data_IF_831511224253
#
_entry.id   IF_831511224253
#
_cell.length_a   1.000
_cell.length_b   1.000
_cell.length_c   1.000
_cell.angle_alpha   90.00
_cell.angle_beta   90.00
_cell.angle_gamma   90.00
#
_symmetry.space_group_name_H-M   'P 1'
#
loop_
_entity.id
_entity.type
_entity.pdbx_description
1 polymer ?
#
# COMPACT_ATOMS: atom_id res chain seq x y z
N UNK A 1 3.98 -15.09 1.10
CA UNK A 1 5.24 -14.36 -0.51
C UNK A 1 5.16 -13.36 -0.94
N UNK A 2 6.76 -13.16 -1.39
CA UNK A 2 6.50 -11.58 -1.81
C UNK A 2 6.10 -11.82 -3.44
N UNK A 3 5.74 -10.68 -4.16
CA UNK A 3 4.97 -10.22 -5.17
C UNK A 3 5.34 -9.04 -5.94
N UNK A 4 5.46 -9.62 -6.99
CA UNK A 4 6.29 -8.66 -7.98
C UNK A 4 4.78 -8.20 -8.39
N UNK A 5 4.65 -6.89 -8.12
CA UNK A 5 3.21 -6.03 -9.12
C UNK A 5 3.51 -5.45 -10.42
N UNK A 6 4.59 -4.83 -10.85
CA UNK A 6 5.19 -3.97 -11.70
C UNK A 6 6.67 -3.85 -11.45
N UNK A 7 7.05 -3.43 -12.93
CA UNK A 7 8.02 -3.62 -13.18
C UNK A 7 8.46 -2.09 -14.24
N UNK A 8 9.18 -1.61 -13.92
CA UNK A 8 9.51 -0.20 -14.84
C UNK A 8 11.33 0.02 -14.96
N UNK A 9 11.77 0.35 -16.29
CA UNK A 9 12.72 0.41 -16.89
C UNK A 9 12.78 1.71 -17.70
N UNK A 10 13.87 2.81 -17.28
CA UNK A 10 14.08 4.16 -17.94
C UNK A 10 15.62 3.87 -17.91
N UNK A 11 15.71 3.78 -19.68
CA UNK A 11 17.20 4.30 -20.19
C UNK A 11 18.16 5.64 -19.59
N UNK A 12 16.99 6.32 -19.84
CA UNK A 12 18.05 7.50 -20.19
C UNK A 12 18.43 8.04 -18.87
N UNK A 13 17.98 7.48 -17.30
CA UNK A 13 18.31 7.69 -15.92
C UNK A 13 19.20 6.95 -15.40
N UNK A 14 19.21 5.07 -16.43
CA UNK A 14 20.01 3.85 -15.83
C UNK A 14 19.15 3.56 -14.88
N UNK A 15 17.33 3.80 -14.47
CA UNK A 15 16.69 3.60 -13.41
C UNK A 15 15.94 2.39 -13.51
N UNK A 16 15.65 1.26 -12.17
CA UNK A 16 14.97 0.29 -12.63
C UNK A 16 13.80 0.28 -11.20
N UNK A 17 12.47 0.55 -11.26
CA UNK A 17 11.21 0.59 -10.69
C UNK A 17 10.69 -1.02 -10.45
N UNK A 18 10.91 -1.02 -9.25
CA UNK A 18 10.23 -2.03 -9.02
C UNK A 18 8.79 -1.94 -8.29
N UNK A 19 7.58 -2.25 -7.95
CA UNK A 19 6.55 -2.45 -6.89
C UNK A 19 6.67 -4.19 -6.50
N UNK A 20 6.84 -4.13 -5.22
CA UNK A 20 6.64 -5.56 -4.81
C UNK A 20 5.17 -5.42 -3.58
N UNK A 21 4.58 -6.75 -3.31
CA UNK A 21 3.90 -6.74 -1.93
C UNK A 21 4.47 -7.30 -0.96
N UNK A 22 4.49 -6.98 -0.24
CA UNK A 22 5.13 -7.91 1.12
C UNK A 22 4.23 -9.27 1.56
N UNK A 23 4.55 -10.15 2.26
CA UNK A 23 4.21 -11.14 2.67
C UNK A 23 2.80 -10.11 3.36
N UNK A 24 3.05 -9.48 4.73
CA UNK A 24 2.27 -8.40 5.32
C UNK A 24 0.89 -7.49 4.51
N UNK A 25 0.80 -7.71 3.16
CA UNK A 25 0.15 -6.71 2.47
C UNK A 25 0.90 -5.07 2.36
N UNK A 26 1.74 -5.05 2.55
CA UNK A 26 2.59 -3.90 1.98
C UNK A 26 3.52 -3.50 1.08
N UNK A 27 2.54 -2.54 0.06
CA UNK A 27 3.30 -2.13 -0.35
C UNK A 27 4.92 -1.64 -0.78
N UNK A 28 5.57 -2.03 -1.30
CA UNK A 28 6.98 -1.47 -1.42
C UNK A 28 7.52 -1.16 -3.00
N UNK A 29 7.92 0.01 -3.26
CA UNK A 29 8.63 0.34 -4.06
C UNK A 29 9.93 0.22 -3.81
N UNK A 30 10.64 -0.08 -4.96
CA UNK A 30 12.56 0.12 -4.82
C UNK A 30 12.92 0.44 -6.41
N UNK A 31 13.49 1.60 -6.11
CA UNK A 31 14.09 2.04 -7.38
C UNK A 31 15.49 1.86 -7.31
N UNK A 32 15.98 1.22 -8.05
CA UNK A 32 17.73 0.92 -8.31
C UNK A 32 17.92 2.28 -9.47
N UNK A 33 19.12 2.54 -9.00
CA UNK A 33 19.59 3.37 -10.17
C UNK A 33 21.13 3.57 -10.18
N UNK A 34 21.82 4.53 -11.91
CA UNK A 34 22.99 4.30 -11.37
C UNK A 34 22.86 5.46 -12.16
N UNK A 35 23.54 6.74 -11.32
CA UNK A 35 23.95 8.27 -11.52
C UNK A 35 25.03 8.17 -12.07
N UNK A 36 26.24 8.09 -12.75
CA UNK A 36 27.25 8.31 -13.55
C UNK A 36 28.01 9.50 -13.10
N UNK A 37 29.28 9.17 -13.03
CA UNK A 37 30.17 10.14 -12.62
C UNK A 37 30.49 11.13 -13.90
N UNK A 38 30.15 11.17 -15.35
CA UNK A 38 29.75 11.94 -16.32
C UNK A 38 28.25 11.34 -17.10
N UNK A 39 27.38 12.30 -16.80
CA UNK A 39 26.06 12.14 -17.19
C UNK A 39 25.54 13.54 -18.01
N UNK A 40 24.84 13.02 -19.54
CA UNK A 40 23.99 13.98 -20.13
C UNK A 40 23.22 14.63 -20.22
N UNK A 41 22.32 14.54 -18.93
CA UNK A 41 20.67 14.78 -18.91
C UNK A 41 21.26 16.13 -17.80
N UNK A 42 19.89 16.67 -17.57
CA UNK A 42 20.42 17.54 -16.24
C UNK A 42 20.17 16.93 -14.87
N UNK A 43 21.00 17.27 -13.54
CA UNK A 43 20.61 16.18 -12.87
C UNK A 43 19.37 16.86 -12.11
N UNK A 44 18.79 17.80 -12.30
CA UNK A 44 17.61 18.47 -11.51
C UNK A 44 16.47 17.30 -11.82
N UNK A 45 16.03 17.27 -13.77
CA UNK A 45 15.69 16.35 -13.69
C UNK A 45 15.47 14.92 -13.38
N UNK A 46 16.92 14.52 -12.94
CA UNK A 46 16.86 12.97 -12.59
C UNK A 46 16.27 12.98 -11.20
N UNK A 47 16.91 14.35 -10.50
CA UNK A 47 16.04 14.18 -9.09
C UNK A 47 14.73 14.25 -8.66
N UNK A 48 14.14 15.43 -10.26
CA UNK A 48 12.57 15.73 -10.02
C UNK A 48 11.78 14.02 -10.32
N UNK A 49 12.31 13.26 -11.48
CA UNK A 49 11.87 11.85 -11.99
C UNK A 49 11.75 11.00 -10.79
N UNK A 50 12.73 10.89 -9.81
CA UNK A 50 12.92 10.23 -8.26
C UNK A 50 11.45 10.54 -7.42
N UNK A 51 11.28 12.09 -7.37
CA UNK A 51 10.51 12.33 -6.69
C UNK A 51 9.04 11.98 -6.91
N UNK A 52 8.70 12.11 -8.23
CA UNK A 52 7.76 12.07 -9.03
C UNK A 52 7.65 10.61 -8.81
N UNK A 53 8.34 9.28 -9.23
CA UNK A 53 8.39 8.07 -9.17
C UNK A 53 7.84 7.85 -7.77
N UNK A 54 8.56 8.50 -6.52
CA UNK A 54 8.15 7.91 -5.44
C UNK A 54 6.66 9.02 -4.97
N UNK A 55 6.27 9.82 -5.40
CA UNK A 55 4.54 10.67 -5.03
C UNK A 55 3.85 9.77 -5.55
N UNK A 56 3.84 9.41 -6.64
CA UNK A 56 3.00 8.66 -7.83
C UNK A 56 2.21 7.18 -6.89
N UNK A 57 3.48 6.81 -6.25
CA UNK A 57 3.59 5.45 -6.04
C UNK A 57 3.09 5.60 -4.33
N UNK A 58 2.98 7.24 -3.78
CA UNK A 58 2.44 7.18 -1.80
C UNK A 58 1.20 7.91 -2.51
N UNK A 59 0.80 8.62 -3.56
CA UNK A 59 -0.28 8.51 -3.62
C UNK A 59 -1.33 7.46 -3.63
N UNK A 60 -0.91 6.72 -4.40
CA UNK A 60 -1.99 5.47 -4.60
C UNK A 60 -1.94 4.57 -3.44
N UNK A 61 -0.38 4.44 -2.37
CA UNK A 61 -0.48 3.70 -1.17
C UNK A 61 0.33 4.64 -0.04
N UNK A 62 -0.73 4.98 0.27
CA UNK A 62 -0.01 5.98 1.70
C UNK A 62 0.42 5.91 2.78
N UNK A 63 0.63 4.37 2.64
CA UNK A 63 1.27 3.49 3.97
C UNK A 63 2.36 3.03 3.25
N UNK A 64 2.72 2.81 1.76
CA UNK A 64 3.70 2.59 1.12
C UNK A 64 4.91 3.35 1.97
N UNK A 65 5.99 1.68 1.47
CA UNK A 65 7.80 2.08 1.62
C UNK A 65 8.13 2.11 0.58
N UNK A 66 9.23 3.69 0.53
CA UNK A 66 9.81 3.67 -0.59
C UNK A 66 11.08 3.74 -0.14
N UNK A 67 12.01 2.49 -1.30
CA UNK A 67 13.63 2.75 -1.31
C UNK A 67 14.27 2.81 -2.71
N UNK A 68 14.77 3.76 -2.59
CA UNK A 68 15.85 4.35 -3.64
C UNK A 68 17.04 3.98 -3.42
N UNK A 69 18.06 3.16 -4.15
CA UNK A 69 19.43 3.01 -4.15
C UNK A 69 19.89 2.96 -5.34
N UNK A 70 21.15 2.78 -5.33
CA UNK A 70 22.22 2.44 -6.01
C UNK A 70 23.80 3.42 -5.80
N UNK A 71 24.57 3.33 -6.77
CA UNK A 71 25.59 4.01 -7.07
C UNK A 71 25.27 5.39 -7.51
N UNK A 72 25.20 6.62 -6.52
CA UNK A 72 24.59 7.72 -7.08
C UNK A 72 25.84 9.11 -7.40
N UNK A 73 27.29 8.25 -7.34
CA UNK A 73 28.20 9.16 -7.25
C UNK A 73 28.06 10.24 -6.70
N UNK A 74 28.06 11.44 -7.51
CA UNK A 74 28.52 13.01 -7.02
C UNK A 74 27.03 13.60 -6.14
N UNK A 75 25.73 12.73 -7.07
CA UNK A 75 24.57 13.39 -7.09
C UNK A 75 24.41 13.75 -5.37
N UNK A 76 23.36 15.34 -5.71
CA UNK A 76 23.27 15.94 -4.31
C UNK A 76 22.17 15.40 -3.47
N UNK A 77 22.56 14.60 -2.42
CA UNK A 77 22.02 14.09 -1.39
C UNK A 77 20.86 14.77 -0.60
N UNK A 78 21.49 16.10 -0.37
CA UNK A 78 20.75 16.77 0.58
C UNK A 78 20.00 17.26 -0.20
N UNK A 79 19.88 17.58 -1.84
CA UNK A 79 18.90 18.10 -2.25
C UNK A 79 17.32 16.76 -2.75
N UNK A 80 17.96 16.28 -2.84
CA UNK A 80 17.23 15.11 -2.95
C UNK A 80 16.57 14.25 -1.56
N UNK A 81 17.09 14.85 -0.31
CA UNK A 81 15.86 14.56 0.69
C UNK A 81 15.31 15.63 1.42
N UNK A 82 15.77 16.58 0.43
CA UNK A 82 14.80 18.32 0.57
C UNK A 82 13.94 17.81 -0.09
N UNK A 83 13.77 17.59 -1.38
CA UNK A 83 12.56 17.13 -2.21
C UNK A 83 11.71 16.06 -2.15
N UNK A 84 12.37 14.82 -1.70
CA UNK A 84 11.33 13.85 -1.83
C UNK A 84 11.02 13.27 -0.16
N UNK A 85 11.59 14.50 1.04
CA UNK A 85 11.61 13.77 2.10
C UNK A 85 12.40 12.25 2.68
N UNK A 86 12.89 11.78 1.85
CA UNK A 86 13.38 10.52 2.33
C UNK A 86 14.79 10.98 2.82
N UNK A 87 15.07 10.00 3.66
CA UNK A 87 16.55 9.95 3.86
C UNK A 87 17.37 8.84 3.90
N UNK A 88 18.72 9.22 3.88
CA UNK A 88 19.64 8.12 3.61
C UNK A 88 20.31 7.16 4.83
N UNK A 89 20.58 6.09 4.40
CA UNK A 89 20.76 5.17 5.38
C UNK A 89 22.40 4.85 5.40
N UNK A 90 23.42 5.14 4.47
CA UNK A 90 24.45 4.96 4.44
C UNK A 90 25.42 6.12 4.83
N UNK A 91 25.85 5.97 6.14
CA UNK A 91 27.00 6.78 6.53
C UNK A 91 28.55 6.45 6.72
N UNK A 92 29.31 5.44 5.85
CA UNK A 92 30.31 4.95 5.66
C UNK A 92 30.39 5.10 4.23
N UNK A 93 32.33 5.18 4.11
CA UNK A 93 32.83 5.05 2.83
C UNK A 93 32.05 3.71 2.02
N UNK A 94 31.91 4.28 0.30
CA UNK A 94 31.45 2.45 -0.33
C UNK A 94 33.03 2.65 -1.17
N UNK A 95 33.10 3.64 -1.27
CA UNK A 95 34.77 3.63 -2.75
C UNK A 95 35.47 4.07 -2.12
N UNK A 96 36.54 4.03 -1.95
CA UNK A 96 37.84 4.38 -0.82
C UNK A 96 37.56 5.40 0.51
N UNK A 97 37.71 6.43 0.21
CA UNK A 97 36.97 7.40 1.47
C UNK A 97 35.58 8.35 1.11
N UNK A 98 35.12 7.94 0.07
CA UNK A 98 34.11 8.27 -0.52
C UNK A 98 32.42 7.60 -0.11
N UNK A 99 31.45 8.45 -0.25
CA UNK A 99 29.83 7.54 -0.01
C UNK A 99 29.54 7.96 -1.46
N UNK A 100 29.82 6.54 -2.20
CA UNK A 100 29.14 6.94 -3.73
C UNK A 100 28.33 5.70 -3.78
N UNK A 101 28.22 4.88 -2.83
CA UNK A 101 26.41 4.04 -3.23
C UNK A 101 25.39 4.64 -1.73
N UNK A 102 24.30 4.65 -1.87
CA UNK A 102 23.58 4.82 -0.71
C UNK A 102 22.10 4.38 -1.26
N UNK A 103 21.70 4.41 -0.38
CA UNK A 103 19.80 3.73 -0.54
C UNK A 103 19.40 4.96 0.55
N UNK A 104 18.09 5.26 0.32
CA UNK A 104 16.96 6.68 0.94
C UNK A 104 15.94 5.84 1.13
N UNK A 105 15.15 5.75 2.19
CA UNK A 105 13.45 5.29 2.40
C UNK A 105 12.71 6.65 2.89
N UNK A 106 11.71 6.87 3.16
CA UNK A 106 10.53 7.75 3.99
C UNK A 106 10.33 6.99 5.19
N UNK A 107 10.69 5.57 5.41
CA UNK A 107 10.98 5.10 6.50
C UNK A 107 12.15 4.77 7.55
N UNK A 108 13.02 5.24 7.69
CA UNK A 108 14.33 5.12 8.21
C UNK A 108 14.34 4.46 9.54
N UNK A 109 12.76 4.05 10.19
CA UNK A 109 12.60 3.58 11.47
C UNK A 109 12.66 2.56 11.12
N UNK A 110 12.31 1.80 9.89
CA UNK A 110 12.25 0.27 9.61
C UNK A 110 13.41 -0.44 9.70
N UNK A 111 14.44 0.08 9.10
CA UNK A 111 15.51 -0.29 9.04
C UNK A 111 16.92 -0.29 10.44
N UNK A 112 17.81 -0.89 10.12
CA UNK A 112 18.87 -1.16 11.47
C UNK A 112 19.85 -0.30 10.54
N UNK A 113 21.20 0.28 11.55
CA UNK A 113 22.41 0.69 10.82
C UNK A 113 22.72 -0.32 9.53
N UNK A 114 23.26 0.45 8.69
CA UNK A 114 23.82 -0.26 7.55
C UNK A 114 24.92 -0.63 7.70
N UNK A 115 25.74 -1.55 7.37
CA UNK A 115 27.33 -2.01 6.92
C UNK A 115 27.60 -2.43 6.24
N UNK A 116 29.14 -1.98 6.06
CA UNK A 116 29.70 -2.33 4.71
C UNK A 116 29.82 -4.25 4.48
N UNK A 117 30.16 -4.94 3.84
CA UNK A 117 30.32 -6.14 3.00
C UNK A 117 31.83 -5.82 2.29
N UNK A 118 32.51 -6.91 2.02
CA UNK A 118 33.42 -7.06 1.24
C UNK A 118 33.07 -7.93 0.27
N UNK A 119 32.70 -7.61 -0.93
CA UNK A 119 32.23 -8.81 -2.15
C UNK A 119 33.29 -9.32 -2.46
N UNK A 120 33.15 -10.70 -2.55
CA UNK A 120 34.44 -11.60 -3.22
C UNK A 120 34.47 -11.64 -4.55
N UNK A 121 34.16 -10.58 -5.27
CA UNK A 121 33.93 -10.10 -6.85
C UNK A 121 35.51 -8.82 -6.62
N UNK A 122 36.20 -9.13 -7.89
CA UNK A 122 37.36 -7.85 -7.77
C UNK A 122 36.45 -6.34 -8.18
N UNK A 123 36.19 -5.88 -7.01
CA UNK A 123 35.41 -4.57 -7.04
C UNK A 123 36.34 -3.48 -6.12
N UNK A 124 36.75 -1.88 -6.38
CA UNK A 124 36.75 -1.09 -5.60
C UNK A 124 36.03 -0.80 -4.52
N UNK A 125 34.53 -1.07 -5.16
CA UNK A 125 33.20 -0.77 -4.00
C UNK A 125 32.97 -2.31 -2.86
N UNK A 126 32.87 -1.27 -2.06
CA UNK A 126 32.07 -2.12 -1.08
C UNK A 126 30.49 -2.11 -1.46
N UNK A 127 30.29 -3.45 -1.25
CA UNK A 127 28.39 -4.06 -0.36
C UNK A 127 27.98 -3.34 0.26
N UNK A 128 26.89 -3.02 0.64
CA UNK A 128 25.41 -2.16 1.63
C UNK A 128 25.22 -3.36 2.05
N UNK A 129 25.19 -3.77 3.17
CA UNK A 129 24.18 -4.20 3.83
C UNK A 129 23.01 -3.38 4.56
N UNK A 130 21.48 -3.66 4.42
CA UNK A 130 20.68 -3.18 5.25
C UNK A 130 19.34 -3.67 5.85
N UNK A 131 20.29 -4.16 7.66
CA UNK A 131 19.14 -5.28 7.82
C UNK A 131 17.25 -4.43 8.56
N UNK A 132 16.62 -4.94 7.90
CA UNK A 132 15.54 -4.33 8.97
C UNK A 132 15.64 -4.79 10.31
N UNK A 133 14.92 -3.43 10.86
CA UNK A 133 15.29 -2.96 11.80
C UNK A 133 14.23 -3.52 12.70
N UNK A 134 12.89 -3.30 12.40
CA UNK A 134 11.31 -3.06 12.64
C UNK A 134 10.51 -3.83 11.67
N UNK A 135 10.21 -4.57 12.33
CA UNK A 135 8.70 -5.45 11.30
C UNK A 135 7.52 -4.26 11.26
N UNK A 136 6.97 -4.06 9.94
CA UNK A 136 5.56 -3.51 9.65
C UNK A 136 4.87 -3.90 10.99
N UNK A 137 4.44 -2.84 11.25
CA UNK A 137 2.74 -3.28 11.53
C UNK A 137 1.95 -3.72 10.74
N UNK A 138 0.82 -4.49 11.16
CA UNK A 138 0.26 -4.64 10.24
C UNK A 138 -0.82 -3.80 9.41
N UNK A 139 -0.82 -4.13 8.35
CA UNK A 139 -2.26 -3.21 7.65
C UNK A 139 -3.58 -3.06 8.53
N UNK A 140 -4.27 -1.87 8.73
CA UNK A 140 -5.76 -1.89 9.26
C UNK A 140 -6.88 -1.54 8.66
N UNK A 141 -7.37 -2.35 7.64
CA UNK A 141 -8.64 -2.05 6.44
C UNK A 141 -9.61 -1.60 7.25
N UNK A 142 -10.66 -1.09 7.71
CA UNK A 142 -12.46 -1.46 7.99
C UNK A 142 -12.97 -1.52 7.06
N UNK A 143 -13.50 -2.75 6.92
CA UNK A 143 -14.50 -3.11 6.11
C UNK A 143 -15.99 -3.43 6.80
N UNK A 144 -16.84 -2.57 5.73
CA UNK A 144 -18.19 -2.83 5.86
C UNK A 144 -18.83 -3.49 5.44
N UNK A 145 -19.79 -4.84 5.97
CA UNK A 145 -20.59 -5.49 5.25
C UNK A 145 -22.24 -5.63 5.64
N UNK A 146 -22.97 -6.04 5.23
CA UNK A 146 -24.53 -6.00 6.17
C UNK A 146 -24.60 -7.34 6.68
N UNK A 147 -25.05 -7.44 7.72
CA UNK A 147 -24.87 -8.96 8.55
C UNK A 147 -26.08 -9.64 7.77
N UNK A 148 -26.35 -10.38 7.69
CA UNK A 148 -27.18 -11.49 6.53
C UNK A 148 -27.17 -12.99 7.15
N UNK A 149 -26.96 -12.93 8.55
CA UNK A 149 -27.18 -14.17 9.50
C UNK A 149 -28.73 -14.25 9.31
N UNK A 150 -29.29 -15.97 9.43
CA UNK A 150 -30.04 -16.37 9.39
C UNK A 150 -31.92 -15.74 9.79
N UNK A 151 -31.42 -15.47 11.30
CA UNK A 151 -32.01 -14.31 12.34
C UNK A 151 -32.48 -13.19 11.37
N UNK A 152 -31.55 -12.55 10.59
CA UNK A 152 -32.28 -11.32 10.12
C UNK A 152 -32.74 -11.56 8.77
N UNK A 153 -32.04 -12.75 8.31
CA UNK A 153 -33.05 -12.98 6.95
C UNK A 153 -34.47 -13.15 7.31
N UNK A 154 -34.73 -13.77 8.18
CA UNK A 154 -35.97 -14.63 8.42
C UNK A 154 -37.02 -12.88 8.93
N UNK A 155 -36.12 -11.80 9.90
CA UNK A 155 -36.91 -10.59 10.48
C UNK A 155 -37.01 -9.53 8.74
N UNK A 156 -36.45 -10.10 8.11
CA UNK A 156 -36.58 -9.59 6.43
C UNK A 156 -38.07 -10.00 5.38
N UNK A 157 -37.97 -11.29 5.85
CA UNK A 157 -38.74 -11.85 5.13
C UNK A 157 -40.11 -11.31 5.83
N UNK A 158 -40.32 -11.39 7.27
CA UNK A 158 -41.42 -11.10 8.14
C UNK A 158 -41.95 -9.74 7.89
N UNK A 159 -40.65 -8.67 7.28
CA UNK A 159 -41.29 -7.33 6.98
C UNK A 159 -41.96 -7.03 5.79
N UNK A 160 -41.54 -8.20 4.39
CA UNK A 160 -41.74 -8.14 3.53
C UNK A 160 -43.44 -8.66 3.36
N UNK A 161 -43.34 -9.61 4.32
CA UNK A 161 -45.01 -9.99 4.06
C UNK A 161 -46.09 -9.03 5.00
N UNK A 162 -45.06 -8.44 5.64
CA UNK A 162 -46.36 -7.48 6.72
C UNK A 162 -46.44 -6.28 5.90
N UNK A 163 -45.68 -5.77 4.67
CA UNK A 163 -45.88 -4.26 4.25
C UNK A 163 -47.15 -4.66 3.36
N UNK A 164 -47.95 -3.47 3.34
CA UNK A 164 -49.32 -3.03 2.25
C UNK A 164 -48.03 -2.36 1.14
N UNK A 165 -48.42 -2.82 0.08
CA UNK A 165 -47.74 -2.79 -1.55
C UNK A 165 -48.54 -1.82 -1.88
N UNK A 166 -50.22 -1.28 -1.57
CA UNK A 166 -50.90 -0.50 -1.92
C UNK A 166 -50.33 1.06 -2.57
N UNK A 167 -49.42 1.78 -1.62
CA UNK A 167 -48.52 2.49 -1.97
C UNK A 167 -48.12 3.03 -3.27
N UNK A 168 -47.63 2.08 -4.25
CA UNK A 168 -46.79 1.61 -5.09
C UNK A 168 -48.14 1.85 -6.42
N UNK A 169 -49.31 1.33 -5.98
CA UNK A 169 -50.11 1.58 -7.16
C UNK A 169 -51.36 2.70 -7.24
N UNK A 170 -50.91 3.33 -6.68
CA UNK A 170 -51.30 4.69 -6.77
C UNK A 170 -50.94 6.34 -7.38
N UNK A 171 -49.57 5.75 -7.73
CA UNK A 171 -48.84 6.68 -8.79
C UNK A 171 -49.16 7.41 -9.83
N UNK A 172 -49.16 8.08 -10.43
CA UNK A 172 -49.51 8.26 -11.72
C UNK A 172 -48.40 8.28 -13.13
N UNK A 173 -47.54 7.77 -12.16
CA UNK A 173 -46.73 7.41 -13.32
C UNK A 173 -45.68 5.73 -13.15
N UNK A 174 -45.04 4.77 -13.94
CA UNK A 174 -44.37 4.10 -13.65
C UNK A 174 -43.26 3.77 -13.34
N UNK A 175 -42.45 4.97 -13.23
CA UNK A 175 -41.49 5.43 -12.63
C UNK A 175 -40.90 5.96 -11.18
N UNK A 176 -42.37 6.74 -10.97
CA UNK A 176 -42.61 6.91 -9.40
C UNK A 176 -43.14 5.91 -8.13
N UNK A 177 -43.96 5.20 -8.97
CA UNK A 177 -44.45 3.47 -8.43
C UNK A 177 -42.45 2.50 -8.29
N UNK A 178 -42.23 2.80 -9.67
CA UNK A 178 -40.51 1.93 -9.28
C UNK A 178 -40.15 2.18 -8.08
N UNK A 179 -39.71 3.80 -8.07
CA UNK A 179 -38.88 4.96 -6.95
C UNK A 179 -39.22 4.44 -5.53
N UNK A 180 -40.55 4.57 -5.08
CA UNK A 180 -40.99 3.89 -4.20
C UNK A 180 -40.43 2.51 -3.92
N UNK A 181 -40.64 1.57 -4.60
CA UNK A 181 -40.50 0.29 -4.30
C UNK A 181 -39.22 0.19 -3.91
N UNK A 182 -38.11 0.72 -5.26
CA UNK A 182 -36.93 0.61 -4.23
C UNK A 182 -36.51 1.55 -3.02
N UNK A 183 -36.79 2.57 -3.11
CA UNK A 183 -36.84 2.95 -1.31
C UNK A 183 -37.26 2.53 -0.58
N UNK A 184 -38.44 1.77 -0.82
CA UNK A 184 -39.12 0.94 0.25
C UNK A 184 -38.17 -0.51 1.06
N UNK A 185 -37.47 -0.87 -0.48
CA UNK A 185 -36.80 -2.50 -0.08
C UNK A 185 -35.14 -1.63 0.14
N UNK A 186 -35.09 -1.00 0.06
CA UNK A 186 -33.40 -0.30 0.51
C UNK A 186 -33.42 0.00 2.28
N UNK A 187 -34.83 0.43 1.94
CA UNK A 187 -35.01 0.75 3.81
C UNK A 187 -35.43 -0.32 4.72
N UNK A 188 -36.20 -1.28 4.34
CA UNK A 188 -36.28 -2.47 5.22
C UNK A 188 -35.08 -3.39 5.22
N UNK A 189 -33.98 -3.53 3.99
CA UNK A 189 -32.80 -3.88 3.93
C UNK A 189 -31.79 -2.85 4.89
N UNK A 190 -31.62 -1.72 4.70
CA UNK A 190 -31.17 -1.00 6.05
C UNK A 190 -31.76 -1.62 7.61
N UNK A 191 -32.85 -1.77 8.22
CA UNK A 191 -33.40 -2.11 9.24
C UNK A 191 -33.00 -3.83 9.35
N UNK A 192 -33.39 -4.47 8.61
CA UNK A 192 -32.92 -5.81 8.88
C UNK A 192 -31.14 -6.47 8.73
N UNK A 193 -30.49 -5.86 7.72
CA UNK A 193 -29.32 -6.14 7.54
C UNK A 193 -28.20 -4.91 7.95
N UNK A 194 -27.99 -5.12 9.26
CA UNK A 194 -27.03 -3.75 9.44
C UNK A 194 -25.65 -4.06 9.49
N UNK A 195 -25.53 -2.55 8.77
CA UNK A 195 -24.06 -2.40 8.34
C UNK A 195 -23.18 -2.70 9.47
N UNK A 196 -22.19 -3.80 9.71
CA UNK A 196 -21.22 -4.07 10.27
C UNK A 196 -19.66 -3.88 10.14
N UNK A 197 -19.11 -2.95 10.68
CA UNK A 197 -17.68 -2.69 10.22
C UNK A 197 -16.82 -3.17 11.52
N UNK A 198 -15.68 -4.03 10.69
CA UNK A 198 -14.55 -4.36 10.95
C UNK A 198 -13.41 -4.07 10.80
N UNK A 199 -12.56 -4.05 11.43
CA UNK A 199 -11.25 -3.79 10.97
C UNK A 199 -10.49 -4.89 11.07
N UNK A 200 -10.17 -5.24 9.80
CA UNK A 200 -9.10 -6.25 9.37
C UNK A 200 -7.63 -6.31 9.34
N UNK A 201 -6.72 -7.02 9.98
CA UNK A 201 -5.44 -6.66 10.16
C UNK A 201 -4.95 -7.76 8.77
N UNK A 202 -4.13 -7.38 8.02
CA UNK A 202 -3.25 -8.25 6.87
C UNK A 202 -2.25 -9.37 7.51
N UNK A 203 -2.96 -9.59 9.09
CA UNK A 203 -2.08 -10.85 9.61
C UNK A 203 -3.41 -11.57 9.78
N UNK A 204 -4.96 -11.04 9.32
CA UNK A 204 -5.98 -11.77 9.57
C UNK A 204 -6.28 -13.09 8.04
N UNK A 205 -6.21 -13.93 9.00
CA UNK A 205 -6.11 -14.32 7.15
C UNK A 205 -7.97 -14.32 6.58
N UNK A 206 -7.61 -14.59 5.06
CA UNK A 206 -9.20 -14.28 4.23
C UNK A 206 -10.63 -13.62 4.27
N UNK A 207 -10.73 -12.41 3.84
CA UNK A 207 -12.33 -12.48 4.10
C UNK A 207 -13.92 -13.26 4.39
N UNK A 208 -13.17 -14.23 3.50
CA UNK A 208 -13.99 -15.30 3.91
C UNK A 208 -14.09 -16.22 5.30
N UNK A 209 -12.75 -16.44 5.48
CA UNK A 209 -12.73 -17.16 7.11
C UNK A 209 -13.51 -15.97 8.20
N UNK A 210 -13.55 -14.93 8.03
CA UNK A 210 -14.21 -14.02 8.85
C UNK A 210 -15.36 -14.26 9.28
N UNK A 211 -16.18 -14.87 8.23
CA UNK A 211 -17.68 -15.54 8.22
C UNK A 211 -17.60 -16.71 9.43
N UNK A 212 -16.84 -17.60 9.82
CA UNK A 212 -16.16 -18.53 10.29
C UNK A 212 -16.21 -18.02 11.50
N UNK A 213 -14.89 -17.06 12.15
CA UNK A 213 -14.46 -16.58 13.15
C UNK A 213 -16.04 -15.95 14.09
N UNK A 214 -16.70 -15.10 13.48
CA UNK A 214 -17.95 -14.85 14.03
C UNK A 214 -18.77 -16.04 15.07
N UNK A 215 -18.35 -17.36 14.67
CA UNK A 215 -19.00 -18.48 15.40
C UNK A 215 -18.14 -18.86 16.81
N UNK A 216 -16.94 -18.15 16.39
CA UNK A 216 -16.01 -18.79 17.79
C UNK A 216 -15.61 -17.98 18.68
N UNK A 217 -16.31 -16.56 18.59
CA UNK A 217 -15.58 -15.66 20.08
C UNK A 217 -16.94 -15.29 20.70
N UNK A 218 -17.83 -16.55 20.31
CA UNK A 218 -18.67 -16.59 21.71
C UNK A 218 -18.69 -17.58 22.27
N UNK A 219 -17.09 -17.91 23.36
CA UNK A 219 -17.27 -18.90 24.46
C UNK A 219 -15.73 -18.44 24.97
N UNK A 220 -16.00 -17.68 26.24
CA UNK A 220 -14.78 -17.09 26.99
C UNK A 220 -14.95 -15.66 27.57
#
# INVERSE_FOLDING_TARGET
NLEVIRVFRETEFEMISIILILPTGHKMLVIGAYHPSRFSYDETDFLNRIVEVGDDFLDINPNGLVLFGGDINHLNVSQLSTMSGMLPLVDFPTRGQAILDNCFTNRPELFNKAYPLHIQMKTDHLGVIIPAGIKLKPLRTKISFRDYRAQNKVKFQKKLAEKSWSEGTSMETVEEATKVLENTIHNMIDQCFPKKTVTLSTRDMDVSTLKILNKKKIKG
#
